data_IF_090332918220
#
_entry.id   IF_090332918220
#
_cell.length_a   1.000
_cell.length_b   1.000
_cell.length_c   1.000
_cell.angle_alpha   90.00
_cell.angle_beta   90.00
_cell.angle_gamma   90.00
#
_symmetry.space_group_name_H-M   'P 1'
#
loop_
_entity.id
_entity.type
_entity.pdbx_description
1 polymer ?
#
# COMPACT_ATOMS: atom_id res chain seq x y z
N UNK A 1 -24.30 -8.08 1.46
CA UNK A 1 -23.25 -7.31 0.89
C UNK A 1 -23.32 -8.01 -0.42
N UNK A 2 -23.66 -7.86 -1.56
CA UNK A 2 -23.82 -7.72 -2.93
C UNK A 2 -22.37 -8.45 -3.43
N UNK A 3 -22.79 -8.79 -4.71
CA UNK A 3 -21.81 -9.68 -5.56
C UNK A 3 -20.68 -8.19 -6.17
N UNK A 4 -19.34 -8.42 -5.34
CA UNK A 4 -18.14 -6.97 -6.12
C UNK A 4 -17.26 -7.68 -5.71
N UNK A 5 -16.11 -7.58 -5.99
CA UNK A 5 -14.43 -7.58 -6.21
C UNK A 5 -14.25 -8.81 -6.60
N UNK A 6 -15.11 -9.38 -7.90
CA UNK A 6 -14.90 -10.61 -8.46
C UNK A 6 -13.29 -10.81 -9.13
N UNK A 7 -12.83 -11.45 -8.89
CA UNK A 7 -11.01 -11.40 -9.62
C UNK A 7 -12.04 -11.65 -11.05
N UNK A 8 -11.19 -11.30 -12.50
CA UNK A 8 -11.71 -11.26 -13.89
C UNK A 8 -12.68 -10.59 -14.12
N UNK A 9 -13.66 -9.72 -12.97
CA UNK A 9 -14.52 -9.18 -13.75
C UNK A 9 -14.13 -7.89 -14.19
N UNK A 10 -15.08 -6.93 -14.59
CA UNK A 10 -14.56 -5.42 -15.05
C UNK A 10 -14.61 -4.81 -13.90
N UNK A 11 -15.33 -4.80 -13.18
CA UNK A 11 -15.37 -3.89 -11.15
C UNK A 11 -13.87 -4.45 -10.52
N UNK A 12 -13.40 -5.41 -11.13
CA UNK A 12 -11.98 -5.04 -10.32
C UNK A 12 -10.88 -5.04 -11.45
N UNK A 13 -11.05 -4.38 -12.08
CA UNK A 13 -10.28 -3.87 -13.65
C UNK A 13 -8.85 -2.81 -12.65
N UNK A 14 -7.80 -2.80 -12.80
CA UNK A 14 -6.92 -1.58 -13.03
C UNK A 14 -7.24 -0.74 -13.86
N UNK A 15 -7.30 0.45 -13.26
CA UNK A 15 -7.39 1.36 -14.46
C UNK A 15 -6.54 1.96 -15.48
N UNK A 16 -7.24 1.89 -16.73
CA UNK A 16 -6.02 1.53 -17.91
C UNK A 16 -5.02 2.72 -17.62
N UNK A 17 -5.24 3.95 -17.15
CA UNK A 17 -3.64 5.17 -16.90
C UNK A 17 -3.06 4.71 -15.72
N UNK A 18 -3.57 2.88 -15.21
CA UNK A 18 -2.61 2.34 -13.75
C UNK A 18 -2.64 1.19 -14.41
N UNK A 19 -2.67 0.80 -15.40
CA UNK A 19 -1.95 -0.44 -16.04
C UNK A 19 -1.04 -1.06 -15.67
N UNK A 20 -1.00 -2.11 -14.94
CA UNK A 20 0.45 -2.99 -14.87
C UNK A 20 1.44 -2.99 -16.44
N UNK A 21 2.72 -2.43 -16.24
CA UNK A 21 3.55 -2.32 -16.86
C UNK A 21 4.33 -3.72 -16.86
N UNK A 22 5.22 -4.30 -18.06
CA UNK A 22 6.55 -5.18 -18.02
C UNK A 22 6.90 -5.24 -17.11
N UNK A 23 7.12 -6.52 -16.40
CA UNK A 23 7.89 -6.61 -15.06
C UNK A 23 7.12 -6.52 -13.95
N UNK A 24 6.05 -5.75 -13.51
CA UNK A 24 5.29 -5.11 -12.63
C UNK A 24 4.46 -6.60 -11.97
N UNK A 25 4.66 -6.73 -10.89
CA UNK A 25 4.15 -7.98 -10.00
C UNK A 25 2.55 -7.46 -9.69
N UNK A 26 1.65 -8.27 -10.23
CA UNK A 26 -0.11 -7.68 -10.11
C UNK A 26 -0.43 -9.03 -8.51
N UNK A 27 -0.58 -8.84 -7.94
CA UNK A 27 -1.06 -9.46 -6.95
C UNK A 27 -2.58 -9.47 -6.37
N UNK A 28 -3.18 -10.89 -7.03
CA UNK A 28 -4.86 -10.91 -6.27
C UNK A 28 -4.61 -11.52 -4.89
N UNK A 29 -5.25 -10.63 -4.06
CA UNK A 29 -5.63 -10.96 -2.77
C UNK A 29 -7.06 -11.68 -1.97
N UNK A 30 -6.79 -12.72 -1.15
CA UNK A 30 -8.34 -13.21 -0.84
C UNK A 30 -8.52 -12.28 0.44
N UNK A 31 -7.60 -11.44 1.03
CA UNK A 31 -7.73 -10.39 2.47
C UNK A 31 -7.66 -8.95 1.61
N UNK A 32 -7.79 -8.53 3.20
CA UNK A 32 -7.66 -6.92 3.26
C UNK A 32 -5.93 -6.70 3.22
N UNK A 33 -5.06 -7.61 3.90
CA UNK A 33 -3.67 -7.36 3.86
C UNK A 33 -2.81 -8.23 2.40
N UNK A 34 -1.79 -7.35 1.81
CA UNK A 34 -1.41 -7.57 0.54
C UNK A 34 -0.60 -8.70 0.59
N UNK A 35 -0.11 -9.49 2.14
CA UNK A 35 0.85 -10.95 2.51
C UNK A 35 -0.18 -11.64 2.59
N UNK A 36 -1.32 -11.33 3.29
CA UNK A 36 -2.15 -13.00 3.23
C UNK A 36 -2.54 -14.10 2.52
N UNK A 37 -2.20 -14.71 2.42
CA UNK A 37 -2.31 -15.97 1.36
C UNK A 37 -2.11 -15.55 0.04
N UNK A 38 -0.22 -14.77 -0.39
CA UNK A 38 -0.22 -14.48 -1.73
C UNK A 38 1.14 -14.65 -1.39
N UNK A 39 1.69 -14.53 -2.77
CA UNK A 39 3.33 -14.85 -3.28
C UNK A 39 3.81 -13.22 -3.01
N UNK A 40 3.69 -12.54 -2.33
CA UNK A 40 4.08 -10.44 -1.84
C UNK A 40 5.17 -10.75 -1.36
N UNK A 41 5.41 -11.68 -0.33
CA UNK A 41 6.83 -11.70 0.40
C UNK A 41 7.85 -12.30 -0.58
N UNK A 42 7.38 -13.16 -1.27
CA UNK A 42 8.59 -14.07 -1.83
C UNK A 42 8.98 -13.30 -2.90
N UNK A 43 8.20 -12.55 -3.65
CA UNK A 43 8.26 -11.38 -4.67
C UNK A 43 9.52 -10.41 -3.98
N UNK A 44 9.05 -10.03 -3.47
CA UNK A 44 9.82 -8.76 -2.13
C UNK A 44 11.19 -9.35 -2.21
N UNK A 45 11.09 -10.61 -1.40
CA UNK A 45 12.46 -11.34 -1.18
C UNK A 45 13.30 -11.53 -2.10
N UNK A 46 12.65 -12.21 -3.33
CA UNK A 46 13.95 -12.62 -4.65
C UNK A 46 13.99 -11.33 -5.30
N UNK A 47 13.67 -10.05 -5.14
CA UNK A 47 13.86 -8.75 -5.47
C UNK A 47 15.06 -8.13 -4.68
N UNK A 48 15.10 -8.78 -3.44
CA UNK A 48 15.99 -8.07 -2.30
C UNK A 48 15.47 -6.54 -1.88
N UNK A 49 13.82 -6.31 -1.84
CA UNK A 49 13.60 -5.01 -1.43
C UNK A 49 13.36 -5.11 0.14
N UNK A 50 13.42 -3.84 0.82
CA UNK A 50 13.56 -3.57 2.19
C UNK A 50 13.27 -2.07 2.34
N UNK A 51 12.68 -1.82 1.53
CA UNK A 51 11.96 -0.48 1.50
C UNK A 51 10.81 -0.49 0.35
N UNK A 52 9.60 -0.30 1.18
CA UNK A 52 8.43 0.10 0.43
C UNK A 52 7.65 1.64 0.48
N UNK A 53 6.92 1.92 -0.87
CA UNK A 53 6.51 2.93 -0.32
C UNK A 53 5.15 2.59 -0.76
N UNK A 54 3.87 2.75 0.21
CA UNK A 54 2.44 2.96 0.29
C UNK A 54 1.50 3.73 -0.11
N UNK A 55 0.97 3.40 -1.34
CA UNK A 55 -0.55 3.97 -2.14
C UNK A 55 -1.52 2.99 -2.33
N UNK A 56 -2.76 3.59 -2.65
CA UNK A 56 -4.08 3.11 -2.78
C UNK A 56 -5.28 3.33 -1.55
N UNK A 57 -6.01 2.45 -1.78
CA UNK A 57 -7.19 2.89 -1.03
C UNK A 57 -7.97 1.56 -0.36
N UNK A 58 -8.36 1.06 0.70
CA UNK A 58 -8.57 2.49 1.62
C UNK A 58 -7.36 2.62 3.09
N UNK A 59 -7.21 3.68 3.09
CA UNK A 59 -6.30 4.02 3.93
C UNK A 59 -6.19 3.32 5.11
N UNK A 60 -7.00 3.24 6.05
CA UNK A 60 -7.54 2.38 6.72
C UNK A 60 -7.81 0.93 7.53
N UNK A 61 -7.62 0.52 6.10
CA UNK A 61 -8.14 -1.08 5.57
C UNK A 61 -6.99 -1.61 4.97
N UNK A 62 -7.06 -1.68 3.72
CA UNK A 62 -6.12 -2.39 2.86
C UNK A 62 -4.81 -1.62 3.09
N UNK A 63 -4.64 -0.78 2.58
CA UNK A 63 -3.13 0.36 3.17
C UNK A 63 -2.60 -0.12 4.22
N UNK A 64 -3.42 0.37 5.69
CA UNK A 64 -2.55 0.14 6.60
C UNK A 64 -2.53 -1.21 7.07
N UNK A 65 -3.85 -2.02 6.57
CA UNK A 65 -3.60 -3.47 7.40
C UNK A 65 -1.99 -4.32 6.67
N UNK A 66 -2.24 -3.34 5.45
CA UNK A 66 -0.33 -4.36 4.47
C UNK A 66 0.60 -3.68 5.31
N UNK A 67 0.45 -2.43 5.24
CA UNK A 67 2.10 -1.41 6.15
C UNK A 67 2.13 -1.99 7.44
N UNK A 68 1.75 -2.21 8.38
CA UNK A 68 1.51 -2.91 9.76
C UNK A 68 2.56 -4.14 9.65
N UNK A 69 1.97 -4.93 8.93
CA UNK A 69 2.45 -6.14 8.48
C UNK A 69 3.97 -6.46 7.80
N UNK A 70 3.82 -5.05 6.69
CA UNK A 70 5.19 -5.17 6.32
C UNK A 70 5.99 -4.51 7.49
N UNK A 71 6.14 -3.91 8.47
CA UNK A 71 6.63 -3.32 9.22
C UNK A 71 6.62 -4.13 10.23
N UNK A 72 5.94 -5.42 10.36
CA UNK A 72 6.18 -6.57 11.15
C UNK A 72 7.03 -7.35 11.06
N UNK A 73 7.09 -7.69 9.37
CA UNK A 73 8.11 -8.17 8.80
C UNK A 73 9.43 -8.05 8.62
N UNK A 74 9.35 -6.43 8.86
CA UNK A 74 10.98 -5.92 8.88
C UNK A 74 11.40 -4.93 7.90
N UNK A 75 10.06 -4.56 6.90
CA UNK A 75 10.54 -3.69 5.94
C UNK A 75 10.43 -2.08 6.41
N UNK A 76 11.01 -1.67 5.75
CA UNK A 76 10.77 0.35 6.30
C UNK A 76 9.92 0.38 5.29
N UNK A 77 8.94 1.26 6.17
CA UNK A 77 7.52 1.49 5.27
C UNK A 77 7.39 3.08 5.33
N UNK A 78 7.41 3.67 4.08
CA UNK A 78 6.48 5.06 3.79
C UNK A 78 5.06 5.15 3.51
N UNK A 79 4.14 5.99 3.52
CA UNK A 79 2.91 6.11 3.24
C UNK A 79 2.99 7.19 2.57
N UNK A 80 2.51 7.58 0.99
CA UNK A 80 2.70 8.81 -0.03
C UNK A 80 0.96 9.16 0.78
N UNK A 81 0.98 10.24 1.53
CA UNK A 81 -0.25 11.03 2.15
C UNK A 81 -1.42 11.08 0.93
N UNK A 82 -1.35 11.94 -0.42
CA UNK A 82 -2.24 12.05 -0.98
C UNK A 82 -2.60 11.34 -2.23
N UNK A 83 -1.81 9.92 -2.05
CA UNK A 83 -1.95 9.07 -2.93
C UNK A 83 -2.42 7.72 -1.96
N UNK A 84 -3.12 8.54 -0.92
CA UNK A 84 -3.79 7.33 -0.35
C UNK A 84 -5.51 7.85 0.02
N UNK A 85 -6.71 7.60 0.35
CA UNK A 85 -7.55 7.99 0.50
C UNK A 85 -8.68 6.96 1.07
N UNK A 86 -9.83 7.46 1.96
CA UNK A 86 -10.77 6.89 2.83
C UNK A 86 -11.77 7.71 2.37
N UNK A 87 -12.93 6.53 2.57
CA UNK A 87 -14.45 7.27 2.41
C UNK A 87 -14.86 7.74 3.71
N UNK A 88 -13.98 8.03 4.38
CA UNK A 88 -13.91 9.05 5.46
C UNK A 88 -13.29 9.65 5.92
N UNK A 89 -12.75 11.26 5.75
CA UNK A 89 -11.70 12.17 5.93
C UNK A 89 -11.17 11.34 7.21
N UNK A 90 -12.11 11.49 8.25
CA UNK A 90 -11.45 11.55 9.51
C UNK A 90 -10.45 10.51 10.17
N UNK A 91 -11.11 9.32 9.37
CA UNK A 91 -10.38 7.61 9.25
C UNK A 91 -8.96 7.66 8.42
N UNK A 92 -8.69 8.57 7.46
CA UNK A 92 -7.61 8.91 6.88
C UNK A 92 -7.00 9.54 7.55
N UNK A 93 -7.42 10.86 8.78
CA UNK A 93 -6.26 11.51 9.17
C UNK A 93 -5.81 10.82 10.67
N UNK A 94 -6.93 10.04 11.10
CA UNK A 94 -6.67 8.94 12.34
C UNK A 94 -5.63 7.98 12.22
N UNK A 95 -5.75 6.95 10.90
CA UNK A 95 -4.86 6.17 10.18
C UNK A 95 -3.33 7.03 9.84
N UNK A 96 -3.55 7.98 9.05
CA UNK A 96 -1.88 9.00 9.21
C UNK A 96 -1.64 8.93 10.78
N UNK A 97 -2.10 9.64 11.60
CA UNK A 97 -1.49 9.94 12.80
C UNK A 97 -1.33 8.68 13.31
N UNK A 98 -2.10 7.47 13.61
CA UNK A 98 -1.61 6.36 13.90
C UNK A 98 -0.19 5.43 13.76
N UNK A 99 0.18 6.00 12.19
CA UNK A 99 1.19 5.04 11.47
C UNK A 99 2.58 5.96 12.34
N UNK A 100 2.78 7.24 12.39
CA UNK A 100 3.64 8.39 12.65
C UNK A 100 3.51 8.09 14.06
N UNK A 101 2.39 7.66 14.84
CA UNK A 101 2.60 7.89 16.23
C UNK A 101 3.89 7.04 17.13
N UNK A 102 4.65 7.52 18.14
CA UNK A 102 5.74 6.69 18.83
C UNK A 102 6.81 6.82 17.97
N UNK A 103 7.08 7.71 17.27
CA UNK A 103 8.24 7.97 16.10
C UNK A 103 8.38 7.19 15.69
N UNK A 104 7.17 6.99 14.29
CA UNK A 104 7.34 6.63 13.42
C UNK A 104 6.92 5.03 13.86
N UNK A 105 6.52 4.78 14.31
CA UNK A 105 6.70 3.01 15.15
C UNK A 105 6.04 1.99 13.83
N UNK A 106 5.25 2.31 13.01
CA UNK A 106 4.46 1.75 11.82
C UNK A 106 5.04 2.19 10.66
N UNK A 107 5.85 3.14 10.93
CA UNK A 107 6.60 3.75 9.37
C UNK A 107 6.47 5.63 9.27
N UNK A 108 6.85 6.14 8.21
CA UNK A 108 7.01 7.39 8.13
C UNK A 108 5.48 7.59 6.99
N UNK A 109 5.46 8.75 6.54
CA UNK A 109 4.42 9.35 6.04
C UNK A 109 4.97 11.12 5.25
N UNK A 110 4.93 10.92 3.69
CA UNK A 110 5.76 11.81 3.31
C UNK A 110 4.53 12.40 2.07
N UNK A 111 4.63 13.75 1.67
CA UNK A 111 3.83 13.90 0.56
C UNK A 111 4.49 13.79 -0.44
N UNK A 112 3.81 13.36 -1.93
CA UNK A 112 4.02 12.58 -3.09
C UNK A 112 5.31 13.51 -3.23
N UNK A 113 5.05 14.75 -3.67
CA UNK A 113 6.10 15.30 -4.26
C UNK A 113 7.27 15.61 -3.33
N UNK A 114 7.34 15.40 -2.58
CA UNK A 114 8.50 14.89 -1.78
C UNK A 114 9.32 13.79 -1.83
N UNK A 115 8.09 12.45 -1.76
CA UNK A 115 8.94 11.14 -2.57
C UNK A 115 9.00 11.56 -4.07
N UNK A 116 8.82 11.89 -4.57
CA UNK A 116 8.87 11.86 -6.12
C UNK A 116 10.42 12.44 -6.75
N UNK A 117 10.61 13.67 -5.43
CA UNK A 117 11.60 14.44 -5.27
C UNK A 117 13.09 13.69 -5.33
N UNK A 118 12.92 13.18 -4.18
CA UNK A 118 13.98 12.21 -3.44
C UNK A 118 13.85 11.01 -4.19
N UNK A 119 13.42 10.50 -4.95
CA UNK A 119 13.58 9.51 -6.11
C UNK A 119 14.31 9.74 -6.92
N UNK A 120 14.21 11.16 -8.14
CA UNK A 120 14.57 11.65 -8.84
C UNK A 120 16.22 11.91 -8.88
N UNK A 121 16.62 12.38 -7.28
CA UNK A 121 17.81 12.52 -6.96
C UNK A 121 18.72 11.28 -6.25
N UNK A 122 18.03 10.25 -6.14
CA UNK A 122 18.59 8.79 -5.83
C UNK A 122 19.64 8.17 -6.64
#
# INVERSE_FOLDING_TARGET
MGRILIAGEPGTAILPELAPIDGEVVIEKPGKGAFYATGLAEALQRKGIRQLVFAGVTTEVCVQTTMREANDRGYECLLAEEATESYFPEFKAAAIAMIRAQGAIVGWTARVDDILESIAHA
#
